data_IF_977405722226
#
_entry.id   IF_977405722226
#
_cell.length_a   1.000
_cell.length_b   1.000
_cell.length_c   1.000
_cell.angle_alpha   90.00
_cell.angle_beta   90.00
_cell.angle_gamma   90.00
#
_symmetry.space_group_name_H-M   'P 1'
#
loop_
_entity.id
_entity.type
_entity.pdbx_description
1 polymer ?
#
# COMPACT_ATOMS: atom_id res chain seq x y z
N UNK A 1 -13.39 2.33 -21.01
CA UNK A 1 -14.26 1.27 -20.45
C UNK A 1 -13.37 0.19 -19.36
N UNK A 2 -12.85 0.86 -18.00
CA UNK A 2 -12.12 -0.18 -17.40
C UNK A 2 -12.87 -0.95 -16.71
N UNK A 3 -13.13 -2.32 -16.93
CA UNK A 3 -14.30 -3.30 -16.46
C UNK A 3 -13.28 -3.56 -14.74
N UNK A 4 -14.54 -2.73 -13.46
CA UNK A 4 -14.67 -3.28 -12.41
C UNK A 4 -14.34 -5.35 -12.58
N UNK A 5 -13.45 -5.73 -12.42
CA UNK A 5 -13.70 -7.41 -12.94
C UNK A 5 -13.64 -7.50 -11.41
N UNK A 6 -15.07 -7.95 -10.82
CA UNK A 6 -15.17 -8.42 -9.46
C UNK A 6 -14.38 -9.99 -9.24
N UNK A 7 -13.32 -9.71 -8.29
CA UNK A 7 -12.62 -10.93 -7.86
C UNK A 7 -13.53 -12.21 -7.60
N UNK A 8 -13.43 -12.82 -8.46
CA UNK A 8 -14.19 -14.07 -8.42
C UNK A 8 -13.84 -15.15 -7.16
N UNK A 9 -13.85 -15.78 -6.20
CA UNK A 9 -13.05 -16.61 -5.34
C UNK A 9 -12.54 -17.95 -5.98
N UNK A 10 -12.45 -17.91 -7.11
CA UNK A 10 -11.69 -19.27 -7.98
C UNK A 10 -10.35 -18.46 -8.40
N UNK A 11 -9.92 -17.10 -8.69
CA UNK A 11 -8.99 -16.10 -8.95
C UNK A 11 -8.50 -16.65 -8.03
N UNK A 12 -8.53 -16.22 -6.84
CA UNK A 12 -7.61 -16.48 -5.53
C UNK A 12 -6.99 -17.73 -5.33
N UNK A 13 -7.82 -18.99 -5.85
CA UNK A 13 -7.82 -20.62 -5.60
C UNK A 13 -6.37 -20.93 -6.09
N UNK A 14 -6.10 -19.94 -7.92
CA UNK A 14 -4.83 -20.51 -8.46
C UNK A 14 -3.54 -19.46 -8.14
N UNK A 15 -3.91 -18.05 -7.23
CA UNK A 15 -2.52 -17.53 -7.33
C UNK A 15 -1.57 -18.02 -5.91
N UNK A 16 -0.30 -17.48 -6.54
CA UNK A 16 0.76 -18.63 -5.34
C UNK A 16 0.21 -17.51 -3.98
N UNK A 17 0.97 -17.85 -2.96
CA UNK A 17 0.62 -17.24 -1.88
C UNK A 17 1.94 -15.61 -1.92
N UNK A 18 2.79 -15.82 -2.72
CA UNK A 18 3.43 -14.75 -3.27
C UNK A 18 2.56 -13.77 -4.10
N UNK A 19 1.74 -14.10 -4.96
CA UNK A 19 0.44 -13.22 -5.97
C UNK A 19 -0.05 -12.38 -4.72
N UNK A 20 -0.74 -13.23 -3.52
CA UNK A 20 -1.92 -12.89 -2.84
C UNK A 20 -1.67 -11.41 -2.12
N UNK A 21 0.18 -12.09 -1.40
CA UNK A 21 0.06 -11.21 -0.75
C UNK A 21 0.69 -9.51 -1.49
N UNK A 22 1.30 -9.91 -2.67
CA UNK A 22 1.65 -8.62 -3.46
C UNK A 22 0.12 -7.84 -3.66
N UNK A 23 -0.91 -8.82 -3.63
CA UNK A 23 -2.46 -8.17 -4.19
C UNK A 23 -2.53 -7.60 -2.66
N UNK A 24 -2.42 -8.04 -1.61
CA UNK A 24 -3.13 -6.99 -0.19
C UNK A 24 -2.36 -6.61 -0.17
N UNK A 25 -1.38 -6.39 -0.92
CA UNK A 25 0.04 -5.16 -0.29
C UNK A 25 -0.77 -3.86 -1.30
N UNK A 26 -0.95 -3.94 -2.40
CA UNK A 26 -1.38 -2.91 -3.25
C UNK A 26 -2.82 -2.52 -2.63
N UNK A 27 -3.47 -3.42 -2.22
CA UNK A 27 -4.91 -2.51 -1.56
C UNK A 27 -4.48 -2.23 -0.72
N UNK A 28 -3.73 -2.54 0.43
CA UNK A 28 -3.37 -1.52 1.88
C UNK A 28 -2.68 -0.77 1.53
N UNK A 29 -1.96 -0.47 0.51
CA UNK A 29 -0.88 0.67 -0.47
C UNK A 29 -2.00 1.92 -0.48
N UNK A 30 -3.23 1.40 -1.42
CA UNK A 30 -4.25 2.29 -2.04
C UNK A 30 -5.10 3.13 -1.09
N UNK A 31 -5.54 1.98 0.10
CA UNK A 31 -6.16 2.60 1.00
C UNK A 31 -5.26 3.51 1.99
N UNK A 32 -4.03 3.11 2.32
CA UNK A 32 -3.22 3.94 2.97
C UNK A 32 -3.09 5.73 2.64
N UNK A 33 -2.63 5.22 1.38
CA UNK A 33 -2.97 6.63 0.75
C UNK A 33 -3.92 7.64 0.82
N UNK A 34 -5.05 6.55 0.94
CA UNK A 34 -6.22 7.87 0.36
C UNK A 34 -6.68 8.00 2.01
N UNK A 35 -6.08 7.26 3.21
CA UNK A 35 -6.27 7.33 4.48
C UNK A 35 -5.44 8.60 5.21
N UNK A 36 -4.16 8.50 3.94
CA UNK A 36 -3.23 9.75 5.05
C UNK A 36 -3.45 11.42 4.39
N UNK A 37 -4.48 11.47 4.07
CA UNK A 37 -5.44 13.23 3.66
C UNK A 37 -6.14 13.38 4.93
N UNK A 38 -6.85 12.38 5.33
CA UNK A 38 -7.93 12.16 6.55
C UNK A 38 -7.33 11.93 7.54
N UNK A 39 -5.78 11.17 7.86
CA UNK A 39 -5.61 10.82 9.02
C UNK A 39 -3.98 10.90 8.91
N UNK A 40 -3.49 12.47 9.49
CA UNK A 40 -2.47 13.11 10.29
C UNK A 40 -1.02 12.18 10.66
N UNK A 41 -1.59 11.42 11.71
CA UNK A 41 -0.59 10.33 12.48
C UNK A 41 -0.57 9.22 11.76
N UNK A 42 -1.11 8.75 10.59
CA UNK A 42 -0.90 7.58 9.58
C UNK A 42 0.53 8.11 9.29
N UNK A 43 1.07 9.07 8.59
CA UNK A 43 2.18 9.50 7.82
C UNK A 43 3.04 9.11 8.87
N UNK A 44 3.12 9.65 10.41
CA UNK A 44 4.05 9.81 11.22
C UNK A 44 4.64 8.44 11.64
N UNK A 45 3.56 7.13 11.36
CA UNK A 45 3.29 5.87 12.05
C UNK A 45 4.47 5.28 10.81
N UNK A 46 4.15 5.65 9.63
CA UNK A 46 4.84 4.55 8.28
C UNK A 46 6.08 5.57 8.41
N UNK A 47 6.27 6.82 8.41
CA UNK A 47 7.51 7.45 8.65
C UNK A 47 8.41 6.49 9.42
N UNK A 48 8.00 6.40 10.84
CA UNK A 48 8.47 5.77 12.11
C UNK A 48 9.56 4.10 11.23
N UNK A 49 8.04 3.35 10.40
CA UNK A 49 8.50 2.12 10.00
C UNK A 49 9.59 2.46 9.02
N UNK A 50 10.17 3.51 8.32
CA UNK A 50 11.12 3.45 7.57
C UNK A 50 10.77 4.26 6.07
N UNK A 51 9.53 4.41 6.28
CA UNK A 51 8.98 5.37 4.64
C UNK A 51 9.32 6.26 4.68
N UNK A 52 9.46 6.99 3.25
CA UNK A 52 9.58 8.14 2.98
C UNK A 52 8.05 8.81 2.67
N UNK A 53 7.60 9.10 3.26
CA UNK A 53 6.37 9.74 3.02
C UNK A 53 5.66 11.35 2.65
N UNK A 54 6.68 11.99 3.55
CA UNK A 54 6.45 13.44 3.56
C UNK A 54 6.04 14.39 2.55
N UNK A 55 5.42 15.31 1.56
CA UNK A 55 5.74 16.06 0.39
C UNK A 55 5.53 15.23 -0.83
N UNK A 56 4.86 14.02 -0.43
CA UNK A 56 4.84 13.06 -1.75
C UNK A 56 3.11 13.40 -2.28
N UNK A 57 2.99 12.83 -3.57
CA UNK A 57 1.41 12.70 -3.40
C UNK A 57 0.90 11.85 -3.12
N UNK A 58 -0.58 11.89 -3.30
CA UNK A 58 -1.01 10.27 -3.10
C UNK A 58 -0.70 9.25 -4.13
N UNK A 59 -0.61 9.44 -5.12
CA UNK A 59 -0.22 8.37 -5.75
C UNK A 59 1.63 7.80 -5.65
N UNK A 60 2.36 8.81 -5.48
CA UNK A 60 3.57 8.37 -5.01
C UNK A 60 3.82 7.74 -3.64
N UNK A 61 2.48 8.24 -2.54
CA UNK A 61 2.88 7.72 -1.24
C UNK A 61 2.40 5.98 -1.54
N UNK A 62 1.75 5.31 -2.30
CA UNK A 62 0.77 4.59 -2.95
C UNK A 62 2.04 3.84 -3.38
N UNK A 63 2.79 3.91 -4.79
CA UNK A 63 3.72 2.95 -4.96
C UNK A 63 5.00 3.01 -3.87
N UNK A 64 5.13 4.20 -2.86
CA UNK A 64 6.22 3.91 -1.72
C UNK A 64 5.88 2.75 -1.20
N UNK A 65 4.13 2.91 -0.58
CA UNK A 65 3.76 1.83 0.19
C UNK A 65 4.21 -0.14 -0.75
N UNK A 66 4.16 0.26 -1.58
CA UNK A 66 4.11 -1.40 -2.85
C UNK A 66 5.64 -2.02 -2.21
N UNK A 67 6.56 -0.84 -2.34
CA UNK A 67 7.87 -1.40 -1.90
C UNK A 67 8.33 -1.58 -0.80
N UNK A 68 9.42 -2.33 -0.13
CA UNK A 68 9.95 -2.35 1.38
C UNK A 68 10.42 -0.63 1.66
N UNK A 69 10.86 -1.04 2.96
CA UNK A 69 10.69 0.62 3.64
C UNK A 69 12.23 1.11 3.06
N UNK A 70 12.80 1.99 2.76
CA UNK A 70 14.20 2.37 2.20
C UNK A 70 15.07 2.84 3.30
N UNK A 71 14.50 3.72 4.17
CA UNK A 71 15.44 3.58 5.33
C UNK A 71 15.56 2.63 6.30
N UNK A 72 16.34 2.60 7.49
CA UNK A 72 16.15 2.17 8.90
C UNK A 72 15.34 2.66 9.61
N UNK A 73 14.21 1.85 10.04
CA UNK A 73 12.99 2.09 11.20
C UNK A 73 13.73 3.12 12.07
N UNK A 74 13.15 4.11 12.69
CA UNK A 74 13.34 4.71 13.60
C UNK A 74 12.65 4.15 15.05
N UNK A 75 13.35 3.52 15.48
CA UNK A 75 13.18 2.60 17.29
C UNK A 75 13.07 4.06 18.06
#
# INVERSE_FOLDING_TARGET
>A
MATDRERTPADDADETPAERLESTNALLAAWAASSIEESGPLIERLEALGYDLRGKSREEIEAALKAPPTRPARG
#
